data_IF_754361664497
#
_entry.id   IF_754361664497
#
_cell.length_a   1.000
_cell.length_b   1.000
_cell.length_c   1.000
_cell.angle_alpha   90.00
_cell.angle_beta   90.00
_cell.angle_gamma   90.00
#
_symmetry.space_group_name_H-M   'P 1'
#
loop_
_entity.id
_entity.type
_entity.pdbx_description
1 polymer ?
#
# COMPACT_ATOMS: atom_id res chain seq x y z
N UNK A 1 10.00 -26.77 1.29
CA UNK A 1 10.79 -25.67 1.19
C UNK A 1 12.04 -25.58 2.15
N UNK A 2 13.07 -26.12 1.40
CA UNK A 2 14.27 -26.64 2.37
C UNK A 2 15.07 -25.10 3.45
N UNK A 3 15.99 -25.32 4.07
CA UNK A 3 16.10 -24.41 4.88
C UNK A 3 17.42 -23.53 3.98
N UNK A 4 17.57 -23.95 2.98
CA UNK A 4 18.12 -22.69 2.48
C UNK A 4 17.73 -22.16 1.45
N UNK A 5 16.58 -22.59 0.74
CA UNK A 5 15.40 -21.92 0.37
C UNK A 5 14.78 -20.58 1.16
N UNK A 6 14.14 -21.07 2.51
CA UNK A 6 14.20 -20.34 3.26
C UNK A 6 14.83 -19.36 3.68
N UNK A 7 16.30 -19.86 3.89
CA UNK A 7 17.36 -18.62 4.21
C UNK A 7 17.75 -17.60 2.51
N UNK A 8 17.30 -18.16 1.52
CA UNK A 8 17.72 -17.29 0.54
C UNK A 8 17.04 -16.37 -0.03
N UNK A 9 15.25 -16.88 0.72
CA UNK A 9 14.04 -15.95 0.88
C UNK A 9 14.07 -14.74 1.40
N UNK A 10 15.20 -13.38 0.93
CA UNK A 10 14.46 -12.29 1.53
C UNK A 10 13.38 -11.56 1.07
N UNK A 11 13.14 -10.79 1.95
CA UNK A 11 11.82 -9.92 1.88
C UNK A 11 11.89 -8.63 2.40
N UNK A 12 11.59 -7.48 2.22
CA UNK A 12 11.18 -6.15 2.97
C UNK A 12 9.94 -5.20 3.18
N UNK A 13 9.64 -5.34 4.35
CA UNK A 13 8.17 -5.14 4.31
C UNK A 13 8.51 -4.01 5.39
N UNK A 14 7.53 -2.79 4.52
CA UNK A 14 6.71 -1.52 5.21
C UNK A 14 5.84 -1.64 6.14
N UNK A 15 6.24 -0.95 7.44
CA UNK A 15 4.98 -1.62 8.35
C UNK A 15 4.82 -0.22 9.26
N UNK A 16 3.72 -0.09 9.48
CA UNK A 16 2.92 1.41 10.45
C UNK A 16 3.28 0.83 11.98
N UNK A 17 3.18 0.88 12.76
CA UNK A 17 3.51 1.16 14.30
C UNK A 17 2.42 0.31 15.00
N UNK A 18 1.17 0.28 14.34
CA UNK A 18 -0.28 -0.34 15.11
C UNK A 18 -0.75 -1.50 13.74
N UNK A 19 0.32 -1.42 12.73
CA UNK A 19 0.37 -3.41 12.30
C UNK A 19 0.69 -4.09 13.24
N UNK A 20 -0.23 -5.26 13.38
CA UNK A 20 0.89 -6.59 13.26
C UNK A 20 0.30 -7.31 12.38
N UNK A 21 1.56 -8.30 12.27
CA UNK A 21 2.06 -9.39 11.28
C UNK A 21 2.15 -10.34 11.89
N UNK A 22 1.52 -11.79 12.08
CA UNK A 22 1.65 -13.15 12.50
C UNK A 22 2.56 -13.88 11.42
N UNK A 23 3.24 -14.37 12.27
CA UNK A 23 4.13 -15.47 11.41
C UNK A 23 3.88 -16.08 10.48
N UNK A 24 2.59 -16.48 10.30
CA UNK A 24 1.55 -17.08 8.90
C UNK A 24 1.08 -15.76 7.90
N UNK A 25 0.96 -14.58 8.35
CA UNK A 25 0.81 -13.48 7.56
C UNK A 25 2.09 -13.31 6.98
N UNK A 26 2.98 -13.03 7.18
CA UNK A 26 4.56 -13.09 6.70
C UNK A 26 4.89 -14.58 5.92
N UNK A 27 4.70 -15.97 6.22
CA UNK A 27 4.44 -16.92 5.10
C UNK A 27 3.90 -17.20 4.12
N UNK A 28 2.29 -16.79 4.54
CA UNK A 28 1.26 -16.92 3.29
C UNK A 28 2.39 -14.91 2.43
N UNK A 29 2.77 -14.51 2.70
CA UNK A 29 3.37 -13.44 1.83
C UNK A 29 4.20 -14.12 1.02
N UNK A 30 5.27 -14.48 1.31
CA UNK A 30 6.87 -15.37 0.90
C UNK A 30 6.02 -16.09 0.04
N UNK A 31 5.25 -17.02 -0.03
CA UNK A 31 4.75 -17.87 -1.06
C UNK A 31 4.76 -17.22 -2.29
N UNK A 32 3.64 -16.26 -1.80
CA UNK A 32 3.20 -15.28 -3.23
C UNK A 32 4.22 -14.32 -3.64
N UNK A 33 5.46 -14.02 -3.01
CA UNK A 33 6.40 -13.02 -3.13
C UNK A 33 7.10 -13.62 -4.62
N UNK A 34 6.36 -12.52 -5.57
CA UNK A 34 6.96 -12.78 -6.72
C UNK A 34 8.60 -11.82 -6.94
N UNK A 35 8.94 -11.47 -8.15
CA UNK A 35 9.90 -10.55 -8.39
C UNK A 35 9.46 -9.04 -8.74
N UNK A 36 8.19 -8.89 -7.62
CA UNK A 36 8.34 -7.48 -7.10
C UNK A 36 7.98 -6.87 -6.14
N UNK A 37 6.42 -6.84 -6.02
CA UNK A 37 5.93 -6.92 -4.68
C UNK A 37 4.42 -7.29 -4.31
N UNK A 38 4.04 -8.05 -3.03
CA UNK A 38 2.83 -8.24 -2.65
C UNK A 38 1.82 -7.25 -1.80
N UNK A 39 0.70 -7.45 -1.63
CA UNK A 39 -0.30 -6.55 -0.83
C UNK A 39 -1.10 -7.13 -0.55
N UNK A 40 -2.13 -6.70 0.62
CA UNK A 40 -2.94 -8.54 0.89
C UNK A 40 -4.14 -7.34 1.68
N UNK A 41 -5.07 -8.38 1.82
CA UNK A 41 -6.17 -7.81 2.68
C UNK A 41 -6.20 -7.34 4.42
N UNK A 42 -6.55 -6.29 5.02
CA UNK A 42 -6.17 -5.84 6.35
C UNK A 42 -7.35 -6.00 7.36
N UNK A 43 -7.80 -6.39 8.53
CA UNK A 43 -8.61 -6.66 9.16
C UNK A 43 -8.80 -5.30 10.87
N UNK A 44 -9.68 -5.13 10.69
CA UNK A 44 -9.37 -3.96 11.60
C UNK A 44 -10.18 -4.24 12.70
N UNK A 45 -9.15 -4.16 13.84
CA UNK A 45 -10.03 -4.96 15.24
C UNK A 45 -9.79 -3.81 15.96
N UNK A 46 -11.01 -3.67 17.12
CA UNK A 46 -10.25 -2.65 18.16
C UNK A 46 -10.12 -3.04 19.53
N UNK A 47 -9.87 -2.09 20.91
CA UNK A 47 -8.71 -3.02 21.91
C UNK A 47 -10.14 -3.84 22.50
N UNK A 48 -11.25 -4.62 22.36
CA UNK A 48 -11.92 -5.89 22.71
C UNK A 48 -11.86 -6.83 21.74
N UNK A 49 -10.84 -6.55 20.97
CA UNK A 49 -10.59 -7.51 19.88
C UNK A 49 -11.95 -7.66 18.51
N UNK A 50 -12.83 -6.79 18.71
CA UNK A 50 -13.75 -7.12 17.57
C UNK A 50 -13.29 -6.79 16.26
N UNK A 51 -13.07 -7.68 15.49
CA UNK A 51 -13.19 -7.04 13.87
C UNK A 51 -14.12 -6.14 13.36
N UNK A 52 -13.53 -4.96 13.22
CA UNK A 52 -14.75 -3.78 12.67
C UNK A 52 -14.80 -4.38 11.07
N UNK A 53 -14.38 -4.42 10.52
CA UNK A 53 -14.37 -4.73 8.69
C UNK A 53 -13.01 -5.21 8.09
N UNK A 54 -12.85 -5.70 6.79
CA UNK A 54 -11.83 -5.93 6.45
C UNK A 54 -12.07 -4.98 5.22
N UNK A 55 -10.73 -4.44 5.25
CA UNK A 55 -10.40 -3.71 3.95
C UNK A 55 -9.64 -4.64 2.90
N UNK A 56 -10.27 -4.38 1.42
CA UNK A 56 -9.93 -5.52 0.49
C UNK A 56 -8.42 -4.44 -0.28
N UNK A 57 -7.86 -5.47 -1.24
CA UNK A 57 -7.31 -5.09 -1.80
C UNK A 57 -7.62 -5.03 -3.48
N UNK A 58 -7.01 -4.63 -4.61
CA UNK A 58 -7.16 -5.18 -5.64
C UNK A 58 -6.07 -5.31 -6.73
N UNK A 59 -5.74 -5.80 -7.52
CA UNK A 59 -4.30 -6.42 -8.33
C UNK A 59 -4.27 -5.39 -9.07
N UNK A 60 -2.96 -4.52 -9.16
CA UNK A 60 -2.05 -3.29 -9.71
C UNK A 60 -1.74 -3.89 -10.81
N UNK A 61 -1.38 -4.90 -11.29
CA UNK A 61 -1.03 -5.41 -12.85
C UNK A 61 -1.37 -4.32 -14.35
N UNK A 62 -2.41 -4.29 -13.76
CA UNK A 62 -3.11 -2.95 -14.97
C UNK A 62 -2.74 -1.79 -14.52
N UNK A 63 -2.88 -0.48 -15.22
CA UNK A 63 -2.03 0.58 -14.73
C UNK A 63 -3.48 1.23 -14.66
N UNK A 64 -4.62 0.66 -15.72
CA UNK A 64 -6.35 1.27 -15.91
C UNK A 64 -7.01 0.59 -14.28
N UNK A 65 -6.46 -0.17 -13.96
CA UNK A 65 -7.60 -0.28 -12.86
C UNK A 65 -6.37 0.12 -11.37
N UNK A 66 -5.74 1.04 -11.37
CA UNK A 66 -5.24 2.29 -10.57
C UNK A 66 -5.61 3.47 -11.57
N UNK A 67 -6.34 3.90 -9.78
CA UNK A 67 -7.16 5.26 -10.55
C UNK A 67 -5.85 6.64 -9.92
N UNK A 68 -5.16 7.37 -10.56
CA UNK A 68 -4.36 7.97 -10.14
C UNK A 68 -4.42 9.21 -9.26
N UNK A 69 -5.76 9.25 -9.42
CA UNK A 69 -5.99 10.61 -9.18
C UNK A 69 -7.59 10.58 -7.57
N UNK A 70 -8.07 9.38 -7.23
CA UNK A 70 -9.07 9.66 -6.58
C UNK A 70 -8.51 9.65 -5.44
N UNK A 71 -7.51 9.70 -4.46
CA UNK A 71 -6.83 9.71 -3.30
C UNK A 71 -6.82 8.36 -2.52
N UNK A 72 -6.15 7.54 -2.68
CA UNK A 72 -6.21 5.97 -2.88
C UNK A 72 -6.03 5.25 -1.66
N UNK A 73 -7.04 5.52 -0.54
CA UNK A 73 -7.39 4.50 0.37
C UNK A 73 -8.28 3.56 0.11
N UNK A 74 -8.67 3.31 -0.38
CA UNK A 74 -10.16 2.13 -1.01
C UNK A 74 -9.73 0.80 -1.84
N UNK A 75 -8.24 1.21 -2.84
CA UNK A 75 -8.55 -0.29 -3.55
C UNK A 75 -6.84 -1.02 -3.23
N UNK A 76 -5.78 -0.13 -2.38
CA UNK A 76 -4.84 -0.94 -2.08
C UNK A 76 -4.24 -0.18 -0.55
N UNK A 77 -3.76 -1.75 0.17
CA UNK A 77 -3.73 -1.59 1.38
C UNK A 77 -2.42 -1.63 1.68
N UNK A 78 -1.75 0.00 1.69
CA UNK A 78 -0.85 0.10 1.70
C UNK A 78 0.33 0.04 3.22
N UNK A 79 -0.59 -0.45 4.20
CA UNK A 79 0.31 -0.42 5.47
C UNK A 79 1.00 -0.98 5.56
N UNK A 80 0.97 -2.25 4.55
CA UNK A 80 1.79 -3.39 5.13
C UNK A 80 2.40 -4.38 3.59
N UNK A 81 3.35 -3.37 2.41
CA UNK A 81 3.47 -3.83 1.44
C UNK A 81 4.81 -4.96 1.70
N UNK A 82 5.11 -5.78 1.02
CA UNK A 82 6.43 -6.69 1.02
C UNK A 82 6.71 -6.66 -0.23
N UNK A 83 8.50 -6.28 -0.59
CA UNK A 83 8.76 -6.36 -1.68
C UNK A 83 10.11 -7.68 -1.66
N UNK A 84 10.29 -7.74 -2.50
CA UNK A 84 12.21 -8.39 -3.01
C UNK A 84 13.30 -7.24 -2.72
N UNK A 85 14.01 -7.78 -2.14
CA UNK A 85 15.24 -6.33 -2.28
C UNK A 85 15.82 -5.66 -3.75
N UNK A 86 15.78 -6.61 -4.54
CA UNK A 86 15.87 -6.35 -5.86
C UNK A 86 14.96 -5.71 -6.44
N UNK A 87 13.58 -6.07 -6.42
CA UNK A 87 12.97 -4.66 -6.89
C UNK A 87 13.11 -4.00 -5.59
N UNK A 88 13.03 -3.25 -4.65
CA UNK A 88 13.31 -2.24 -3.76
C UNK A 88 14.56 -1.77 -4.15
N UNK A 89 15.67 -2.12 -4.50
CA UNK A 89 17.20 -1.17 -5.33
C UNK A 89 16.26 -0.82 -6.65
N UNK A 90 15.62 -1.42 -7.43
CA UNK A 90 15.07 -1.05 -8.68
C UNK A 90 14.26 0.14 -8.40
N UNK A 91 13.31 -0.13 -7.18
CA UNK A 91 12.14 1.00 -6.83
C UNK A 91 13.25 2.49 -6.71
N UNK A 92 14.37 2.04 -5.78
CA UNK A 92 15.04 3.46 -5.01
C UNK A 92 15.78 4.05 -6.61
N UNK A 93 16.24 3.19 -7.61
CA UNK A 93 16.64 3.83 -8.74
C UNK A 93 15.61 4.46 -9.41
N UNK A 94 14.60 4.27 -9.51
CA UNK A 94 12.97 4.62 -10.52
C UNK A 94 12.69 5.83 -10.08
N UNK A 95 12.47 5.87 -8.46
CA UNK A 95 11.91 6.86 -7.84
C UNK A 95 12.91 8.35 -8.00
N UNK A 96 14.07 8.47 -7.95
CA UNK A 96 15.33 9.23 -8.37
C UNK A 96 15.42 9.90 -9.14
N UNK A 97 15.15 8.58 -10.67
CA UNK A 97 15.11 9.21 -11.87
C UNK A 97 13.73 10.20 -11.80
N UNK A 98 12.64 9.43 -11.18
CA UNK A 98 11.09 9.92 -11.85
C UNK A 98 10.58 11.07 -10.99
N UNK A 99 11.19 11.25 -10.19
CA UNK A 99 10.40 12.02 -9.19
C UNK A 99 11.52 13.19 -8.52
N UNK A 100 12.87 12.25 -8.63
CA UNK A 100 13.80 13.61 -7.70
C UNK A 100 14.09 12.99 -6.01
N UNK A 101 13.49 11.57 -5.82
CA UNK A 101 13.85 11.60 -4.39
C UNK A 101 14.21 10.21 -4.16
N UNK A 102 14.99 10.67 -2.84
CA UNK A 102 16.42 9.31 -2.44
C UNK A 102 15.46 8.29 -1.30
N UNK A 103 14.33 8.79 -1.20
CA UNK A 103 13.50 7.57 0.22
C UNK A 103 12.24 6.86 -0.81
N UNK A 104 12.09 6.33 -0.89
CA UNK A 104 10.27 5.14 -1.43
C UNK A 104 9.36 6.13 -1.57
N UNK A 105 9.59 7.42 -0.67
CA UNK A 105 8.53 7.88 -0.16
C UNK A 105 8.95 9.83 -0.18
N UNK A 106 8.18 10.56 -0.76
CA UNK A 106 8.13 12.14 -0.28
C UNK A 106 8.70 12.29 0.76
N UNK A 107 10.22 12.59 1.39
CA UNK A 107 10.09 13.19 2.96
C UNK A 107 9.17 14.56 3.06
N UNK A 108 8.65 15.05 2.08
CA UNK A 108 8.46 16.74 2.24
C UNK A 108 6.31 16.70 2.30
N UNK A 109 6.13 15.23 2.02
CA UNK A 109 4.47 15.24 2.84
C UNK A 109 4.57 15.14 4.26
N UNK A 110 3.32 15.13 4.75
CA UNK A 110 3.21 15.41 6.11
C UNK A 110 2.46 14.10 6.56
N UNK A 111 1.99 13.56 5.38
CA UNK A 111 0.30 12.46 5.66
C UNK A 111 0.35 11.73 4.24
N UNK A 112 0.02 10.41 4.38
CA UNK A 112 0.27 9.74 3.32
C UNK A 112 1.37 9.11 2.71
N UNK A 113 2.47 9.17 3.62
CA UNK A 113 3.82 8.36 3.21
C UNK A 113 3.47 6.60 2.75
N UNK A 114 2.99 6.19 3.29
CA UNK A 114 2.15 4.60 2.70
C UNK A 114 1.43 4.92 1.42
N UNK A 115 0.51 5.61 0.91
CA UNK A 115 0.20 5.83 -0.16
C UNK A 115 0.94 6.23 -1.25
N UNK A 116 2.08 7.08 -0.92
CA UNK A 116 3.36 7.63 -1.79
C UNK A 116 4.54 6.62 -2.20
N UNK A 117 4.83 6.09 -1.36
CA UNK A 117 5.39 4.86 -1.47
C UNK A 117 4.56 3.11 -1.92
N UNK A 118 3.45 3.03 -2.24
CA UNK A 118 2.69 2.54 -2.80
C UNK A 118 2.27 2.87 -3.84
N UNK A 119 2.27 3.94 -5.00
CA UNK A 119 2.16 4.37 -5.91
C UNK A 119 3.27 4.20 -6.43
N UNK A 120 4.74 4.64 -6.11
CA UNK A 120 6.05 4.59 -6.87
C UNK A 120 6.26 2.95 -6.89
N UNK A 121 5.79 2.23 -5.83
CA UNK A 121 5.65 0.91 -5.88
C UNK A 121 4.99 0.27 -7.46
N UNK A 122 4.09 0.78 -7.06
CA UNK A 122 3.55 0.37 -8.95
C UNK A 122 3.29 0.73 -9.70
N UNK A 123 4.10 2.36 -10.24
CA UNK A 123 4.63 2.44 -11.09
C UNK A 123 6.00 1.73 -11.57
N UNK A 124 6.88 1.45 -10.70
CA UNK A 124 8.35 1.04 -10.76
C UNK A 124 7.60 -0.49 -11.28
N UNK A 125 6.78 -1.30 -10.94
CA UNK A 125 6.60 -2.63 -11.15
C UNK A 125 5.93 -2.39 -12.52
N UNK A 126 5.23 -1.76 -12.87
CA UNK A 126 4.79 -1.79 -14.61
C UNK A 126 5.45 -1.20 -15.31
N UNK A 127 6.16 -0.25 -15.25
CA UNK A 127 7.17 0.46 -15.77
C UNK A 127 8.51 -0.57 -16.37
N UNK A 128 8.69 -0.99 -15.10
CA UNK A 128 9.47 -2.70 -14.69
C UNK A 128 9.50 -4.02 -15.56
N UNK A 129 8.28 -4.02 -15.65
CA UNK A 129 7.90 -5.21 -15.69
C UNK A 129 7.66 -6.22 -14.84
N UNK A 130 7.63 -5.93 -13.53
CA UNK A 130 7.75 -6.45 -12.41
C UNK A 130 6.18 -7.02 -11.67
N UNK A 131 5.98 -8.47 -11.11
CA UNK A 131 4.71 -8.76 -10.48
C UNK A 131 4.35 -8.19 -9.48
N UNK A 132 3.39 -7.15 -9.51
CA UNK A 132 2.06 -7.33 -8.63
C UNK A 132 1.46 -7.96 -8.13
N UNK A 133 1.44 -8.78 -6.75
CA UNK A 133 0.38 -9.49 -6.50
C UNK A 133 -0.89 -8.92 -4.97
N UNK A 134 -1.63 -9.41 -5.31
CA UNK A 134 -3.03 -9.15 -4.40
C UNK A 134 -3.24 -10.53 -3.58
N UNK A 135 -2.75 -10.70 -2.44
CA UNK A 135 -3.37 -11.92 -1.87
C UNK A 135 -4.77 -11.47 -1.31
N UNK A 136 -5.50 -12.55 -1.52
CA UNK A 136 -6.87 -12.36 -0.91
C UNK A 136 -7.59 -13.35 0.10
N UNK A 137 -6.36 -12.92 1.25
CA UNK A 137 -6.39 -13.62 2.66
C UNK A 137 -6.02 -12.08 3.54
N UNK A 138 -6.50 -12.13 4.47
CA UNK A 138 -6.33 -11.22 6.27
C UNK A 138 -4.76 -11.62 6.57
N UNK A 139 -3.53 -10.49 6.08
CA UNK A 139 -2.30 -10.89 6.56
C UNK A 139 -1.61 -9.89 7.91
N UNK A 140 -2.84 -8.62 7.24
CA UNK A 140 -2.67 -7.64 8.41
C UNK A 140 -3.82 -7.33 9.07
N UNK A 141 -2.85 -7.07 10.41
CA UNK A 141 -3.95 -6.79 11.27
C UNK A 141 -3.89 -5.47 12.33
N UNK A 142 -4.72 -4.74 11.78
CA UNK A 142 -4.42 -3.49 12.28
C UNK A 142 -5.43 -2.77 13.69
N UNK A 143 -4.64 -2.84 14.61
CA UNK A 143 -5.15 -2.39 15.77
C UNK A 143 -5.82 -0.65 15.89
N UNK A 144 -7.16 -0.72 15.74
CA UNK A 144 -7.83 0.96 15.43
C UNK A 144 -8.07 1.12 17.27
N UNK A 145 -7.35 2.29 17.46
CA UNK A 145 -7.46 2.82 18.73
C UNK A 145 -7.33 4.33 18.27
N UNK A 146 -7.84 5.13 19.70
CA UNK A 146 -8.05 6.81 19.60
C UNK A 146 -6.26 7.22 19.22
N UNK A 147 -5.73 6.52 19.51
CA UNK A 147 -4.44 7.10 20.25
C UNK A 147 -3.57 6.90 18.41
N UNK A 148 -4.73 6.18 17.72
CA UNK A 148 -3.61 6.17 16.11
C UNK A 148 -3.38 6.82 15.48
N UNK A 149 -2.40 7.54 14.92
CA UNK A 149 -2.03 8.30 13.96
C UNK A 149 -2.63 8.37 12.76
N UNK A 150 -3.15 7.15 12.34
CA UNK A 150 -3.88 7.36 10.93
C UNK A 150 -5.33 7.88 11.10
N UNK A 151 -6.13 8.18 12.71
CA UNK A 151 -7.16 8.44 12.76
C UNK A 151 -6.73 9.76 13.72
N UNK A 152 -6.40 9.93 14.50
CA UNK A 152 -6.44 11.21 15.71
C UNK A 152 -6.27 12.36 15.11
N UNK A 153 -5.31 13.02 14.19
CA UNK A 153 -5.81 14.60 14.18
C UNK A 153 -5.42 15.13 13.24
N UNK A 154 -5.89 14.54 11.68
CA UNK A 154 -5.28 15.82 10.41
C UNK A 154 -6.73 15.82 10.01
N UNK A 155 -6.79 17.14 9.90
CA UNK A 155 -8.04 17.85 9.60
C UNK A 155 -8.45 17.24 7.94
N UNK A 156 -9.47 17.32 7.87
CA UNK A 156 -10.29 16.17 6.38
C UNK A 156 -9.67 16.82 5.42
N UNK A 157 -9.24 18.55 5.33
CA UNK A 157 -9.28 19.08 4.63
C UNK A 157 -7.41 19.44 4.11
N UNK A 158 -6.97 19.02 5.41
CA UNK A 158 -5.08 18.69 4.84
C UNK A 158 -4.95 17.35 4.99
N UNK A 159 -5.75 16.31 4.89
CA UNK A 159 -5.76 15.00 4.40
C UNK A 159 -6.12 14.71 3.18
N UNK A 160 -7.50 15.32 2.29
CA UNK A 160 -7.31 15.55 1.02
C UNK A 160 -6.59 16.63 0.41
N UNK A 161 -6.06 17.51 0.74
CA UNK A 161 -4.66 18.31 0.33
C UNK A 161 -3.27 17.20 -0.04
N UNK A 162 -2.91 16.38 1.01
CA UNK A 162 -1.60 15.80 0.95
C UNK A 162 -1.96 14.47 -0.24
N UNK A 163 -3.25 13.75 -0.13
CA UNK A 163 -3.64 13.48 -0.66
C UNK A 163 -4.10 13.26 -2.15
N UNK A 164 -4.31 14.77 -2.49
CA UNK A 164 -3.86 15.61 -4.00
C UNK A 164 -2.58 15.38 -4.46
N UNK A 165 -1.80 16.23 -3.44
CA UNK A 165 -0.51 16.12 -3.88
C UNK A 165 0.11 14.87 -4.54
N UNK A 166 0.14 13.84 -3.73
CA UNK A 166 0.72 12.93 -3.87
C UNK A 166 -0.10 12.07 -4.86
N UNK A 167 -1.01 12.17 -5.39
CA UNK A 167 -2.16 11.80 -6.52
C UNK A 167 -1.23 12.38 -7.75
N UNK A 168 -1.16 13.99 -7.54
CA UNK A 168 -1.03 14.55 -8.73
C UNK A 168 0.65 14.58 -9.18
N UNK A 169 1.71 14.07 -8.50
CA UNK A 169 3.14 13.24 -8.33
C UNK A 169 2.88 12.35 -9.69
N UNK A 170 1.68 11.35 -9.27
CA UNK A 170 1.54 10.29 -9.72
C UNK A 170 0.94 9.81 -11.11
N UNK A 171 0.24 10.88 -11.47
CA UNK A 171 -0.97 11.14 -12.48
C UNK A 171 -0.05 11.13 -13.88
N UNK A 172 -0.32 10.06 -14.60
CA UNK A 172 0.19 10.06 -15.92
C UNK A 172 0.54 11.39 -16.86
N UNK A 173 1.71 11.59 -17.52
CA UNK A 173 1.50 13.11 -18.64
C UNK A 173 0.70 12.96 -19.37
N UNK A 174 -0.50 14.52 -19.13
CA UNK A 174 -2.13 14.12 -20.04
C UNK A 174 -3.14 13.57 -19.07
N UNK A 175 -3.15 12.66 -17.66
CA UNK A 175 -4.63 12.65 -17.18
C UNK A 175 -4.82 13.64 -16.58
N UNK A 176 -6.31 14.25 -16.64
CA UNK A 176 -7.45 14.95 -16.43
C UNK A 176 -7.25 14.31 -14.96
N UNK A 177 -7.21 14.75 -13.58
CA UNK A 177 -7.81 14.41 -12.36
C UNK A 177 -9.41 14.21 -12.07
N UNK A 178 -9.89 13.55 -12.57
CA UNK A 178 -11.86 13.39 -12.61
C UNK A 178 -12.53 14.23 -11.34
N UNK A 179 -12.53 14.50 -11.72
CA UNK A 179 -14.02 15.35 -10.68
C UNK A 179 -14.74 14.53 -9.70
N UNK A 180 -14.34 14.82 -8.71
CA UNK A 180 -14.61 14.33 -7.54
C UNK A 180 -16.09 13.72 -7.32
N UNK A 181 -16.16 12.49 -7.69
CA UNK A 181 -17.53 11.74 -8.02
C UNK A 181 -18.43 11.38 -6.46
N UNK A 182 -18.84 11.98 -6.03
CA UNK A 182 -19.33 11.35 -4.44
C UNK A 182 -20.12 9.97 -5.12
N UNK A 183 -19.79 8.98 -4.27
CA UNK A 183 -19.73 7.73 -5.04
C UNK A 183 -19.41 6.92 -3.69
N UNK A 184 -20.54 5.95 -3.10
CA UNK A 184 -20.10 5.02 -2.01
C UNK A 184 -19.13 3.73 -2.19
N UNK A 185 -18.52 4.01 -1.00
CA UNK A 185 -17.00 3.37 -0.76
C UNK A 185 -17.67 1.49 -0.77
N UNK A 186 -16.52 1.05 -2.45
CA UNK A 186 -16.90 0.00 -2.56
C UNK A 186 -15.84 -1.75 -2.27
N UNK A 187 -15.21 -1.04 -1.18
CA UNK A 187 -14.53 -1.94 -0.83
C UNK A 187 -13.78 -2.30 0.52
N UNK A 188 -15.08 -1.93 1.53
CA UNK A 188 -15.35 -2.49 2.75
C UNK A 188 -16.29 -3.23 2.62
N UNK A 189 -15.81 -4.73 3.65
CA UNK A 189 -17.05 -5.99 3.66
C UNK A 189 -17.16 -5.56 5.45
N UNK A 190 -18.41 -5.33 5.53
CA UNK A 190 -18.45 -5.17 6.89
C UNK A 190 -18.74 -6.64 7.56
N UNK A 191 -18.36 -7.56 8.22
CA UNK A 191 -18.99 -8.74 8.93
C UNK A 191 -20.27 -8.60 10.26
N UNK A 192 -21.37 -8.80 9.70
CA UNK A 192 -22.38 -9.28 10.48
C UNK A 192 -22.16 -9.81 11.53
#
# INVERSE_FOLDING_TARGET
MTKEEAESLQGITYIHSDDILTPDSVEIRFRHLGNGFVHTRMAFFTNDRAIRYIRNGKDAKNPDNINWAAGYNFIFNAHTIMWRPQFLQYLKVFVKRKFNQDGIFDPFIADGEDLDMFLSSARAAIEGEFDVRYINEVTVWYRNHQQSMSAANVGTDFHLSQQKRISDKHLPLGGNSPRNTNGTSPCLEELV
#
